data_IF_292944922867
#
_entry.id   IF_292944922867
#
_cell.length_a   1.000
_cell.length_b   1.000
_cell.length_c   1.000
_cell.angle_alpha   90.00
_cell.angle_beta   90.00
_cell.angle_gamma   90.00
#
_symmetry.space_group_name_H-M   'P 1'
#
loop_
_entity.id
_entity.type
_entity.pdbx_description
1 polymer ?
2 polymer ?
#
loop_
_entity_poly.entity_id
_entity_poly.type
_entity_poly.pdbx_seq_one_letter_code
_entity_poly.pdbx_strand_id
1 'polyribonucleotide' 'GGGGGUGAAACGGUCUCGACGGGGGUCGCCGAGGGCGUGGCUGCGCGCCGAGGUGCGGGUGGCCUCGUAAAAACCCGCAACGGCAUAACUGCCAACACCAACUACGCUCUCGCGGCUUAAUGACCGCGACCUCGCCCGGUAGCCCUGCCGGGGGCUCACCGGAAGCGGGGACACAAACCCGGCUAGCCCGGGGCCACGCCCUCUAACCCCGGGCGAAGCUUGAAGGGGGCUCGCUCCUGGCCGCCCGUCCGCGGGCCAAGCCAGGAGGACACGCGAAACGCGGACUACGCGCGUAGAGGCCCGCCGUAGGGACCUUCGGACGGGGGUUCGACUCCCCCCACCUCCACCA' ?
#
# COMPACT_ATOMS: atom_id res chain seq x y z
N UNK B 1 -16.42 -3.90 3.96
CA UNK B 1 -17.01 -4.22 2.64
C UNK B 1 -15.89 -4.81 1.81
N UNK B 2 -16.01 -5.81 0.93
CA UNK B 2 -14.83 -6.45 0.37
C UNK B 2 -13.98 -5.61 -0.58
N UNK B 3 -14.42 -4.42 -0.99
CA UNK B 3 -13.58 -3.47 -1.68
C UNK B 3 -13.64 -2.16 -0.90
N UNK B 4 -12.49 -1.68 -0.37
CA UNK B 4 -12.40 -0.41 0.34
C UNK B 4 -11.19 0.34 -0.18
N UNK B 5 -10.48 1.15 0.63
CA UNK B 5 -9.21 1.74 0.23
C UNK B 5 -8.35 2.28 1.34
N UNK B 6 -7.10 2.59 0.97
CA UNK B 6 -6.10 3.19 1.82
C UNK B 6 -5.87 4.58 1.29
N UNK B 7 -6.28 5.63 2.02
CA UNK B 7 -6.03 6.98 1.57
C UNK B 7 -4.78 7.52 2.25
N UNK B 8 -3.62 7.29 1.64
CA UNK B 8 -2.35 7.81 2.12
C UNK B 8 -1.51 8.14 0.90
N UNK B 9 -2.27 8.65 -0.06
CA UNK B 9 -2.01 8.89 -1.45
C UNK B 9 -3.42 8.95 -1.98
N UNK B 10 -4.01 10.17 -1.99
CA UNK B 10 -5.34 10.60 -2.43
C UNK B 10 -5.80 11.88 -1.69
N UNK B 11 -4.85 12.65 -1.10
CA UNK B 11 -5.05 13.84 -0.27
C UNK B 11 -3.78 14.19 0.49
N UNK B 12 -2.59 13.86 -0.03
CA UNK B 12 -1.47 13.50 0.84
C UNK B 12 -0.26 13.30 -0.07
N UNK B 13 -0.50 12.51 -1.12
CA UNK B 13 0.35 12.15 -2.22
C UNK B 13 -0.69 11.73 -3.26
N UNK B 14 -0.31 11.43 -4.52
CA UNK B 14 -1.04 10.48 -5.37
C UNK B 14 -0.13 9.99 -6.50
N UNK B 15 -0.51 8.88 -7.15
CA UNK B 15 0.24 8.11 -8.13
C UNK B 15 0.77 8.74 -9.42
N UNK B 16 1.91 8.18 -9.88
CA UNK B 16 2.44 8.34 -11.23
C UNK B 16 2.28 7.06 -12.06
N UNK B 17 2.22 5.88 -11.41
CA UNK B 17 1.96 4.60 -12.08
C UNK B 17 1.18 3.72 -11.11
N UNK B 18 0.24 2.90 -11.64
CA UNK B 18 -0.66 2.03 -10.86
C UNK B 18 -0.55 0.58 -11.28
N UNK B 19 -0.64 -0.34 -10.29
CA UNK B 19 -0.48 -1.76 -10.47
C UNK B 19 -1.36 -2.44 -9.43
N UNK B 20 -1.48 -3.77 -9.42
CA UNK B 20 -2.22 -4.47 -8.39
C UNK B 20 -1.52 -5.78 -8.12
N UNK B 21 -1.62 -6.33 -6.90
CA UNK B 21 -1.01 -7.60 -6.58
C UNK B 21 -1.83 -8.37 -5.56
N UNK B 22 -2.10 -9.66 -5.83
CA UNK B 22 -2.58 -10.62 -4.85
C UNK B 22 -1.61 -10.85 -3.72
N UNK B 23 -2.11 -10.96 -2.48
CA UNK B 23 -1.26 -11.08 -1.31
C UNK B 23 -1.74 -12.21 -0.39
N UNK B 24 -1.02 -13.35 -0.37
CA UNK B 24 -1.27 -14.43 0.59
C UNK B 24 -1.00 -14.00 2.04
N UNK B 25 -1.80 -14.49 3.02
CA UNK B 25 -1.76 -13.81 4.31
C UNK B 25 -2.09 -14.55 5.60
N UNK B 26 -2.55 -15.83 5.60
CA UNK B 26 -3.06 -16.53 6.78
C UNK B 26 -4.45 -16.02 7.16
N UNK B 27 -5.49 -16.88 7.11
CA UNK B 27 -6.92 -16.54 6.95
C UNK B 27 -7.48 -15.56 7.95
N UNK B 28 -6.89 -15.51 9.15
CA UNK B 28 -7.15 -14.63 10.30
C UNK B 28 -7.24 -13.11 10.08
N UNK B 29 -7.23 -12.62 8.83
CA UNK B 29 -7.42 -11.23 8.48
C UNK B 29 -8.70 -10.99 7.67
N UNK B 30 -9.33 -12.06 7.13
CA UNK B 30 -10.33 -11.96 6.08
C UNK B 30 -11.63 -11.23 6.47
N UNK B 31 -12.32 -11.65 7.55
CA UNK B 31 -13.60 -11.05 7.93
C UNK B 31 -13.48 -9.58 8.27
N UNK B 32 -12.36 -9.14 8.86
CA UNK B 32 -12.15 -7.75 9.24
C UNK B 32 -12.15 -6.74 8.11
N UNK B 33 -11.44 -7.00 6.99
CA UNK B 33 -11.56 -6.17 5.81
C UNK B 33 -12.90 -6.38 5.10
N UNK B 34 -13.40 -7.64 4.99
CA UNK B 34 -14.69 -7.92 4.37
C UNK B 34 -15.83 -7.20 5.09
N UNK B 35 -15.86 -7.17 6.43
CA UNK B 35 -16.76 -6.35 7.22
C UNK B 35 -16.50 -4.84 7.10
N UNK B 36 -15.28 -4.31 7.38
CA UNK B 36 -15.10 -2.87 7.27
C UNK B 36 -13.96 -2.16 7.96
N UNK B 37 -12.79 -2.79 8.19
CA UNK B 37 -11.61 -2.04 8.59
C UNK B 37 -10.77 -1.60 7.39
N UNK B 38 -9.88 -0.61 7.58
CA UNK B 38 -9.05 -0.01 6.53
C UNK B 38 -7.71 0.34 7.16
N UNK B 39 -6.71 0.74 6.36
CA UNK B 39 -5.41 1.13 6.85
C UNK B 39 -4.90 2.37 6.11
N UNK B 40 -3.94 3.06 6.75
CA UNK B 40 -3.30 4.28 6.34
C UNK B 40 -1.81 4.25 6.69
N UNK B 41 -1.28 3.13 7.26
CA UNK B 41 0.13 2.99 7.62
C UNK B 41 1.11 3.13 6.46
N UNK B 42 2.29 3.69 6.73
CA UNK B 42 3.32 3.89 5.71
C UNK B 42 4.02 2.62 5.35
N UNK B 43 3.53 1.92 4.32
CA UNK B 43 4.26 0.86 3.65
C UNK B 43 5.52 1.35 2.96
N UNK B 44 6.53 0.49 2.92
CA UNK B 44 7.79 0.69 2.25
C UNK B 44 8.06 -0.62 1.53
N UNK B 45 9.22 -0.77 0.87
CA UNK B 45 9.59 -2.03 0.28
C UNK B 45 11.10 -2.05 0.23
N UNK B 46 11.70 -3.24 0.08
CA UNK B 46 13.12 -3.43 -0.06
C UNK B 46 13.20 -4.60 -1.03
N UNK B 47 14.06 -4.54 -2.05
CA UNK B 47 13.64 -5.04 -3.36
C UNK B 47 14.76 -5.41 -4.33
N UNK B 48 15.98 -5.66 -3.84
CA UNK B 48 17.01 -6.39 -4.56
C UNK B 48 16.64 -7.88 -4.64
N UNK B 49 15.56 -8.16 -5.41
CA UNK B 49 14.67 -9.27 -5.21
C UNK B 49 14.26 -9.89 -6.55
N UNK B 50 13.76 -11.15 -6.49
CA UNK B 50 13.15 -11.86 -7.60
C UNK B 50 11.70 -11.49 -7.75
N UNK B 51 11.00 -11.30 -6.62
CA UNK B 51 9.62 -10.86 -6.60
C UNK B 51 9.57 -9.36 -6.27
N UNK B 52 8.85 -8.94 -5.22
CA UNK B 52 8.82 -7.54 -4.80
C UNK B 52 8.24 -7.43 -3.40
N UNK B 53 9.03 -7.79 -2.38
CA UNK B 53 8.59 -7.73 -0.99
C UNK B 53 8.18 -6.37 -0.43
N UNK B 54 6.86 -6.17 -0.29
CA UNK B 54 6.26 -5.10 0.49
C UNK B 54 6.53 -5.19 2.00
N UNK B 55 6.83 -4.04 2.64
CA UNK B 55 7.09 -3.94 4.06
C UNK B 55 6.02 -3.06 4.70
N UNK B 56 5.22 -3.62 5.61
CA UNK B 56 4.12 -2.98 6.34
C UNK B 56 2.83 -2.81 5.54
N UNK B 57 1.66 -3.03 6.20
CA UNK B 57 0.30 -2.92 5.67
C UNK B 57 -0.65 -3.66 6.63
N UNK B 58 -1.71 -3.01 7.11
CA UNK B 58 -2.75 -3.67 7.90
C UNK B 58 -3.96 -4.00 7.03
N UNK B 59 -4.39 -5.28 7.05
CA UNK B 59 -5.73 -5.69 6.60
C UNK B 59 -6.64 -5.76 7.83
N UNK B 60 -5.99 -5.64 9.01
CA UNK B 60 -6.50 -5.82 10.35
C UNK B 60 -6.71 -7.29 10.72
N UNK B 61 -6.45 -7.74 11.94
CA UNK B 61 -6.89 -9.07 12.38
C UNK B 61 -8.41 -9.12 12.51
N UNK B 62 -9.07 -10.30 12.36
CA UNK B 62 -10.42 -10.46 12.88
C UNK B 62 -10.37 -10.80 14.36
N UNK B 63 -11.43 -10.44 15.11
CA UNK B 63 -11.35 -10.21 16.52
C UNK B 63 -12.68 -10.51 17.18
N UNK B 64 -12.63 -11.00 18.43
CA UNK B 64 -13.76 -11.00 19.35
C UNK B 64 -13.08 -10.70 20.67
N UNK B 65 -12.36 -11.71 21.20
CA UNK B 65 -11.19 -11.54 22.02
C UNK B 65 -9.93 -11.68 21.21
N UNK B 66 -8.92 -12.32 21.83
CA UNK B 66 -7.53 -12.45 21.42
C UNK B 66 -7.28 -13.12 20.09
N UNK B 67 -8.10 -14.12 19.71
CA UNK B 67 -8.00 -14.81 18.43
C UNK B 67 -6.66 -15.54 18.15
N UNK B 68 -6.46 -15.95 16.88
CA UNK B 68 -5.33 -16.77 16.47
C UNK B 68 -4.45 -16.08 15.43
N UNK B 69 -4.44 -14.74 15.41
CA UNK B 69 -3.76 -13.94 14.40
C UNK B 69 -2.29 -13.68 14.74
N UNK B 70 -1.48 -13.29 13.73
CA UNK B 70 -0.14 -12.75 13.95
C UNK B 70 -0.08 -11.46 13.17
N UNK B 71 0.64 -10.43 13.68
CA UNK B 71 0.78 -9.06 13.15
C UNK B 71 0.69 -8.94 11.60
N UNK B 72 -0.19 -8.15 10.99
CA UNK B 72 -0.45 -8.26 9.56
C UNK B 72 0.60 -7.53 8.74
N UNK B 73 1.29 -6.53 9.31
CA UNK B 73 2.26 -5.70 8.61
C UNK B 73 3.62 -6.37 8.40
N UNK B 74 3.61 -7.69 8.26
CA UNK B 74 4.72 -8.54 7.90
C UNK B 74 4.90 -8.59 6.39
N UNK B 75 6.03 -9.16 5.91
CA UNK B 75 6.21 -9.46 4.50
C UNK B 75 5.17 -10.41 3.93
N UNK B 76 4.79 -10.19 2.67
CA UNK B 76 3.81 -10.99 1.97
C UNK B 76 4.35 -11.14 0.57
N UNK B 77 4.19 -12.31 -0.06
CA UNK B 77 4.42 -12.46 -1.49
C UNK B 77 3.43 -11.65 -2.33
N UNK B 78 3.87 -11.12 -3.49
CA UNK B 78 3.05 -10.27 -4.35
C UNK B 78 2.89 -10.90 -5.72
N UNK B 79 1.67 -11.36 -6.07
CA UNK B 79 1.40 -11.98 -7.37
C UNK B 79 1.55 -11.03 -8.57
N UNK B 80 2.44 -11.42 -9.51
CA UNK B 80 2.68 -10.91 -10.86
C UNK B 80 4.03 -11.46 -11.31
N UNK B 81 4.11 -12.13 -12.47
CA UNK B 81 5.35 -12.51 -13.17
C UNK B 81 6.51 -11.52 -13.06
N UNK B 82 7.77 -12.02 -12.94
CA UNK B 82 8.89 -11.23 -12.48
C UNK B 82 9.20 -10.01 -13.31
N UNK B 83 9.11 -10.13 -14.65
CA UNK B 83 9.41 -9.04 -15.57
C UNK B 83 8.51 -7.82 -15.41
N UNK B 84 7.17 -8.00 -15.35
CA UNK B 84 6.24 -6.89 -15.18
C UNK B 84 6.01 -6.54 -13.71
N UNK B 85 6.38 -7.42 -12.77
CA UNK B 85 6.55 -7.03 -11.38
C UNK B 85 7.78 -6.12 -11.21
N UNK B 86 8.77 -6.26 -12.12
CA UNK B 86 9.88 -5.33 -12.24
C UNK B 86 9.49 -4.01 -12.89
N UNK B 87 8.34 -3.91 -13.59
CA UNK B 87 7.78 -2.63 -13.98
C UNK B 87 7.30 -1.78 -12.80
N UNK B 88 6.63 -2.38 -11.80
CA UNK B 88 6.30 -1.74 -10.52
C UNK B 88 7.54 -1.35 -9.73
N UNK B 89 8.58 -2.21 -9.76
CA UNK B 89 9.91 -1.93 -9.24
C UNK B 89 10.62 -0.80 -10.00
N UNK B 90 10.33 -0.63 -11.31
CA UNK B 90 10.94 0.36 -12.19
C UNK B 90 10.53 1.78 -11.92
N UNK B 91 11.19 2.37 -10.90
CA UNK B 91 11.10 3.70 -10.30
C UNK B 91 10.99 3.62 -8.77
N UNK B 92 10.87 2.41 -8.17
CA UNK B 92 10.65 2.26 -6.73
C UNK B 92 11.79 2.80 -5.85
N UNK B 93 13.04 2.74 -6.34
CA UNK B 93 14.24 3.16 -5.64
C UNK B 93 14.64 4.60 -6.01
N UNK B 94 13.72 5.43 -6.56
CA UNK B 94 14.12 6.77 -6.96
C UNK B 94 13.96 7.81 -5.86
N UNK B 95 13.52 7.38 -4.65
CA UNK B 95 13.54 8.16 -3.42
C UNK B 95 12.89 9.53 -3.51
N UNK B 96 11.60 9.53 -3.91
CA UNK B 96 10.90 10.73 -4.31
C UNK B 96 9.60 10.43 -5.00
N UNK B 97 9.54 9.34 -5.78
CA UNK B 97 8.29 8.76 -6.25
C UNK B 97 8.30 7.36 -5.70
N UNK B 98 7.45 7.07 -4.71
CA UNK B 98 7.74 5.97 -3.78
C UNK B 98 6.50 5.11 -3.60
N UNK B 99 6.68 3.82 -3.26
CA UNK B 99 5.64 2.79 -3.18
C UNK B 99 4.52 3.07 -2.18
N UNK B 100 3.24 2.97 -2.61
CA UNK B 100 2.09 3.20 -1.72
C UNK B 100 0.99 2.15 -1.96
N UNK B 101 0.38 1.47 -0.97
CA UNK B 101 -0.95 0.87 -1.09
C UNK B 101 -2.05 1.86 -1.41
N UNK B 102 -2.81 1.63 -2.48
CA UNK B 102 -3.88 2.52 -2.89
C UNK B 102 -5.24 2.00 -2.45
N UNK B 103 -5.52 0.71 -2.70
CA UNK B 103 -6.77 0.09 -2.34
C UNK B 103 -6.56 -1.37 -1.97
N UNK B 104 -6.56 -1.73 -0.68
CA UNK B 104 -6.79 -3.10 -0.23
C UNK B 104 -8.20 -3.61 -0.55
N UNK B 105 -8.30 -4.85 -1.03
CA UNK B 105 -9.56 -5.40 -1.51
C UNK B 105 -9.51 -6.90 -1.59
N UNK B 106 -10.66 -7.53 -1.87
CA UNK B 106 -10.75 -8.93 -2.22
C UNK B 106 -11.23 -9.02 -3.65
N UNK B 107 -10.89 -10.11 -4.36
CA UNK B 107 -11.51 -10.44 -5.63
C UNK B 107 -12.92 -11.02 -5.43
N UNK B 108 -13.61 -11.31 -6.54
CA UNK B 108 -14.95 -11.88 -6.55
C UNK B 108 -15.07 -13.22 -5.83
N UNK B 109 -13.96 -13.99 -5.80
CA UNK B 109 -13.86 -15.28 -5.16
C UNK B 109 -13.41 -15.18 -3.70
N UNK B 110 -13.30 -13.97 -3.14
CA UNK B 110 -12.96 -13.75 -1.74
C UNK B 110 -11.50 -13.76 -1.34
N UNK B 111 -10.53 -13.91 -2.27
CA UNK B 111 -9.10 -13.88 -1.93
C UNK B 111 -8.57 -12.44 -1.95
N UNK B 112 -7.61 -12.10 -1.07
CA UNK B 112 -7.16 -10.74 -0.85
C UNK B 112 -6.09 -10.23 -1.82
N UNK B 113 -6.21 -8.95 -2.19
CA UNK B 113 -5.35 -8.25 -3.12
C UNK B 113 -5.10 -6.83 -2.62
N UNK B 114 -4.07 -6.18 -3.15
CA UNK B 114 -3.83 -4.76 -2.90
C UNK B 114 -3.52 -4.06 -4.21
N UNK B 115 -4.31 -3.01 -4.54
CA UNK B 115 -3.96 -2.06 -5.58
C UNK B 115 -2.80 -1.20 -5.11
N UNK B 116 -1.74 -1.06 -5.92
CA UNK B 116 -0.47 -0.48 -5.52
C UNK B 116 -0.08 0.59 -6.50
N UNK B 117 0.75 1.55 -6.08
CA UNK B 117 1.32 2.48 -7.03
C UNK B 117 2.58 3.08 -6.51
N UNK B 118 3.15 4.02 -7.28
CA UNK B 118 4.27 4.82 -6.84
C UNK B 118 3.88 6.29 -6.99
N UNK B 119 4.07 7.09 -5.92
CA UNK B 119 3.38 8.35 -5.76
C UNK B 119 4.23 9.46 -5.17
N UNK B 120 3.75 10.72 -5.28
CA UNK B 120 4.21 11.85 -4.49
C UNK B 120 3.12 12.91 -4.46
N UNK B 121 3.27 14.03 -3.72
CA UNK B 121 2.29 15.12 -3.78
C UNK B 121 2.65 16.24 -2.86
N UNK B 122 3.26 15.90 -1.72
CA UNK B 122 4.07 16.83 -0.97
C UNK B 122 5.31 17.24 -1.75
N UNK B 123 5.51 18.55 -1.99
CA UNK B 123 6.64 19.12 -2.69
C UNK B 123 6.88 18.65 -4.14
N UNK B 124 7.70 19.39 -4.91
CA UNK B 124 8.17 18.91 -6.20
C UNK B 124 9.27 17.87 -6.03
N UNK B 125 10.16 18.12 -5.05
CA UNK B 125 11.12 17.16 -4.56
C UNK B 125 11.37 17.56 -3.12
N UNK B 126 11.68 16.61 -2.24
CA UNK B 126 11.97 16.87 -0.85
C UNK B 126 13.24 17.67 -0.64
N UNK B 127 13.50 18.05 0.63
CA UNK B 127 14.81 18.50 1.09
C UNK B 127 15.25 19.88 0.54
N UNK B 128 14.50 20.43 -0.45
CA UNK B 128 14.37 21.83 -0.83
C UNK B 128 13.81 22.72 0.28
N UNK B 129 14.12 24.02 0.29
CA UNK B 129 13.54 24.95 1.26
C UNK B 129 12.13 25.39 0.86
N UNK B 130 11.97 25.68 -0.44
CA UNK B 130 10.93 26.48 -1.04
C UNK B 130 9.49 25.98 -0.93
N UNK B 131 9.24 24.68 -1.17
CA UNK B 131 7.93 24.09 -1.37
C UNK B 131 7.44 23.25 -0.18
N UNK B 132 8.13 23.33 0.98
CA UNK B 132 7.72 22.64 2.20
C UNK B 132 6.41 23.15 2.79
N UNK B 133 6.12 24.45 2.70
CA UNK B 133 4.83 25.00 3.11
C UNK B 133 3.62 24.37 2.39
N UNK B 134 3.74 24.04 1.08
CA UNK B 134 2.76 23.31 0.30
C UNK B 134 2.66 21.82 0.69
N UNK B 135 3.60 21.30 1.49
CA UNK B 135 3.54 19.93 1.97
C UNK B 135 2.80 19.80 3.30
N UNK B 136 2.50 20.93 3.97
CA UNK B 136 1.77 20.92 5.24
C UNK B 136 0.44 21.67 5.16
N UNK B 137 0.23 22.49 4.11
CA UNK B 137 -1.08 22.98 3.71
C UNK B 137 -1.13 22.69 2.22
N UNK B 138 -2.17 21.99 1.75
CA UNK B 138 -2.38 21.41 0.43
C UNK B 138 -2.24 19.91 0.47
N UNK B 139 -1.02 19.37 0.68
CA UNK B 139 -0.75 17.96 0.59
C UNK B 139 -1.00 17.21 1.89
N UNK B 140 -2.11 17.56 2.54
CA UNK B 140 -2.75 16.86 3.66
C UNK B 140 -4.27 17.09 3.54
N UNK B 141 -4.73 17.58 2.36
CA UNK B 141 -6.08 18.06 2.14
C UNK B 141 -6.60 17.65 0.77
N UNK B 142 -5.92 18.12 -0.30
CA UNK B 142 -6.38 18.06 -1.68
C UNK B 142 -5.99 16.76 -2.37
N UNK B 143 -4.79 16.73 -2.97
CA UNK B 143 -4.13 15.59 -3.54
C UNK B 143 -2.63 15.83 -3.26
#
# INVERSE_FOLDING_TARGET
APVLENRRARHDYEILETYEAGIALKGTEVKSLRAGKVDFTGSFARFEDGELYLENLYIAPYEKGSYANVDPRRKRKLLLHKHELRRLLGKVEQKGLTLVPLKIYFNERGYAKVLLGLARGKKAYEKRREDKKEAVRRALEELHHHHHH
#
